data_IF_844541269341
#
_entry.id   IF_844541269341
#
_cell.length_a   1.000
_cell.length_b   1.000
_cell.length_c   1.000
_cell.angle_alpha   90.00
_cell.angle_beta   90.00
_cell.angle_gamma   90.00
#
_symmetry.space_group_name_H-M   'P 1'
#
loop_
_entity.id
_entity.type
_entity.pdbx_description
1 polymer ?
#
# COMPACT_ATOMS: atom_id res chain seq x y z
N UNK A 1 -23.18 17.70 45.78
CA UNK A 1 -22.38 16.61 45.65
C UNK A 1 -22.80 15.41 45.09
N UNK A 2 -23.97 14.56 44.88
CA UNK A 2 -24.09 13.63 43.37
C UNK A 2 -24.22 14.19 42.39
N UNK A 3 -24.77 15.51 42.08
CA UNK A 3 -25.18 16.10 40.73
C UNK A 3 -23.86 16.45 40.03
N UNK A 4 -22.93 16.72 41.00
CA UNK A 4 -21.88 17.07 40.67
C UNK A 4 -20.22 16.27 40.16
N UNK A 5 -20.70 15.18 40.73
CA UNK A 5 -20.05 13.82 40.24
C UNK A 5 -20.50 13.37 39.56
N UNK A 6 -22.08 12.87 38.89
CA UNK A 6 -22.56 12.51 38.04
C UNK A 6 -21.95 13.65 36.29
N UNK A 7 -21.82 15.09 36.81
CA UNK A 7 -21.80 15.74 35.89
C UNK A 7 -19.54 15.31 35.13
N UNK A 8 -19.41 15.38 36.69
CA UNK A 8 -18.48 14.86 36.00
C UNK A 8 -17.51 13.53 35.34
N UNK A 9 -18.59 12.84 35.92
CA UNK A 9 -18.48 11.45 34.75
C UNK A 9 -18.73 11.41 33.48
N UNK A 10 -19.59 12.22 33.13
CA UNK A 10 -20.18 12.47 31.86
C UNK A 10 -19.09 13.55 31.42
N UNK A 11 -18.62 13.80 31.86
CA UNK A 11 -17.47 15.04 31.09
C UNK A 11 -16.00 14.07 30.69
N UNK A 12 -16.05 13.26 31.43
CA UNK A 12 -14.90 11.90 31.54
C UNK A 12 -15.53 11.49 30.56
N UNK A 13 -16.18 10.78 30.51
CA UNK A 13 -16.81 9.88 28.87
C UNK A 13 -16.61 10.59 28.16
N UNK A 14 -17.51 11.66 27.93
CA UNK A 14 -17.35 12.20 26.44
C UNK A 14 -15.73 13.08 26.23
N UNK A 15 -15.06 13.37 26.98
CA UNK A 15 -13.62 13.25 26.71
C UNK A 15 -13.23 12.20 25.77
N UNK A 16 -12.82 10.89 26.70
CA UNK A 16 -12.23 9.41 26.34
C UNK A 16 -12.73 9.32 24.57
N UNK A 17 -14.11 9.24 24.62
CA UNK A 17 -14.84 9.27 22.80
C UNK A 17 -14.88 10.42 21.94
N UNK A 18 -14.34 11.30 22.39
CA UNK A 18 -13.64 12.21 21.86
C UNK A 18 -12.50 12.11 21.68
N UNK A 19 -12.08 12.07 22.12
CA UNK A 19 -10.02 11.56 21.89
C UNK A 19 -9.84 10.12 21.25
N UNK A 20 -10.72 9.36 21.35
CA UNK A 20 -10.50 7.83 20.55
C UNK A 20 -10.84 8.54 19.71
N UNK A 21 -12.40 8.97 19.09
CA UNK A 21 -12.55 8.88 17.59
C UNK A 21 -11.85 10.27 16.91
N UNK A 22 -11.03 10.59 17.63
CA UNK A 22 -10.14 12.00 16.88
C UNK A 22 -8.70 11.13 16.28
N UNK A 23 -8.33 10.40 17.71
CA UNK A 23 -6.95 9.41 17.29
C UNK A 23 -7.58 8.41 16.01
N UNK A 24 -8.28 7.86 15.81
CA UNK A 24 -8.54 6.56 14.95
C UNK A 24 -9.36 7.33 13.69
N UNK A 25 -9.75 9.09 13.64
CA UNK A 25 -9.51 9.65 12.18
C UNK A 25 -8.33 10.07 11.19
N UNK A 26 -7.68 10.29 12.02
CA UNK A 26 -6.03 10.89 12.12
C UNK A 26 -5.36 9.52 11.76
N UNK A 27 -5.23 8.36 12.42
CA UNK A 27 -4.54 7.88 12.07
C UNK A 27 -5.49 6.62 10.62
N UNK A 28 -6.28 6.55 10.02
CA UNK A 28 -7.38 6.09 9.45
C UNK A 28 -6.84 6.95 8.07
N UNK A 29 -7.07 8.15 8.16
CA UNK A 29 -6.32 9.21 7.06
C UNK A 29 -5.31 9.16 6.84
N UNK A 30 -4.17 8.74 8.01
CA UNK A 30 -2.66 8.96 7.30
C UNK A 30 -2.32 7.51 6.50
N UNK A 31 -3.01 6.54 6.70
CA UNK A 31 -2.72 4.92 6.42
C UNK A 31 -3.39 5.18 5.10
N UNK A 32 -4.90 6.09 5.01
CA UNK A 32 -5.55 6.05 3.46
C UNK A 32 -4.68 6.73 2.56
N UNK A 33 -4.02 7.95 3.01
CA UNK A 33 -3.27 8.47 1.84
C UNK A 33 -1.69 7.83 1.29
N UNK A 34 -1.40 7.39 2.68
CA UNK A 34 0.21 6.33 1.83
C UNK A 34 -0.12 5.27 1.71
N UNK A 35 -1.26 4.10 1.70
CA UNK A 35 -2.13 3.06 1.09
C UNK A 35 -2.36 3.69 -0.38
N UNK A 36 -2.75 4.67 -0.62
CA UNK A 36 -3.44 5.18 -2.12
C UNK A 36 -1.94 5.57 -2.77
N UNK A 37 -0.88 6.55 -2.10
CA UNK A 37 0.35 6.54 -3.03
C UNK A 37 1.21 5.38 -3.48
N UNK A 38 1.00 4.63 -2.08
CA UNK A 38 1.35 2.95 -3.27
C UNK A 38 0.74 2.45 -4.02
N UNK A 39 -0.23 2.37 -4.02
CA UNK A 39 -1.22 1.49 -5.05
C UNK A 39 -0.80 3.10 -6.55
N UNK A 40 -0.71 3.94 -6.22
CA UNK A 40 -0.35 4.91 -8.07
C UNK A 40 0.80 4.25 -8.25
N UNK A 41 1.85 4.74 -7.27
CA UNK A 41 3.50 4.41 -7.30
C UNK A 41 3.34 2.49 -8.48
N UNK A 42 2.46 1.79 -7.69
CA UNK A 42 2.54 0.29 -8.02
C UNK A 42 2.02 0.59 -9.68
N UNK A 43 1.12 0.81 -9.74
CA UNK A 43 0.55 1.30 -10.69
C UNK A 43 1.25 2.28 -12.27
N UNK A 44 2.44 2.61 -11.93
CA UNK A 44 2.70 3.57 -12.96
C UNK A 44 4.06 2.72 -13.04
N UNK A 45 4.71 2.18 -12.24
CA UNK A 45 5.48 1.17 -12.38
C UNK A 45 4.99 -0.02 -13.28
N UNK A 46 4.39 -0.57 -13.28
CA UNK A 46 3.46 -1.44 -14.09
C UNK A 46 3.13 -0.97 -15.74
N UNK A 47 2.99 0.46 -15.49
CA UNK A 47 2.49 1.33 -17.06
C UNK A 47 4.33 1.48 -17.61
N UNK A 48 4.98 0.98 -17.11
CA UNK A 48 6.29 0.94 -17.53
C UNK A 48 7.09 2.93 -17.56
N UNK A 49 6.50 3.48 -16.00
CA UNK A 49 7.19 4.75 -16.39
C UNK A 49 8.35 4.35 -15.45
N UNK A 50 9.66 5.30 -15.47
CA UNK A 50 11.12 5.33 -14.83
C UNK A 50 10.55 5.39 -13.42
N UNK A 51 11.63 4.58 -12.49
CA UNK A 51 11.46 4.93 -11.23
C UNK A 51 11.96 6.96 -10.42
N UNK A 52 12.58 7.06 -11.74
CA UNK A 52 12.65 8.85 -11.67
C UNK A 52 11.39 9.85 -11.48
N UNK A 53 10.72 9.61 -12.71
CA UNK A 53 8.91 9.87 -12.74
C UNK A 53 8.04 9.64 -11.79
N UNK A 54 8.23 8.35 -11.61
CA UNK A 54 7.10 8.19 -10.04
C UNK A 54 7.24 8.59 -8.70
N UNK A 55 9.11 8.97 -8.76
CA UNK A 55 9.25 9.44 -7.82
C UNK A 55 8.98 10.88 -7.38
N UNK A 56 9.02 11.87 -8.80
CA UNK A 56 8.28 13.29 -8.62
C UNK A 56 6.92 13.53 -8.77
N UNK A 57 6.41 12.46 -9.13
CA UNK A 57 4.97 12.54 -9.17
C UNK A 57 4.07 11.93 -7.85
N UNK A 58 4.79 11.13 -7.41
CA UNK A 58 4.59 9.96 -5.71
C UNK A 58 4.94 10.99 -4.42
N UNK A 59 6.20 11.84 -5.26
CA UNK A 59 6.92 12.07 -3.82
C UNK A 59 8.03 10.87 -3.15
N UNK A 60 8.02 9.92 -3.22
CA UNK A 60 8.47 8.58 -2.86
C UNK A 60 9.92 8.61 -3.36
N UNK A 61 11.12 8.02 -2.39
CA UNK A 61 12.36 7.96 -2.64
C UNK A 61 12.31 7.00 -3.79
N UNK A 62 13.43 6.81 -3.86
CA UNK A 62 14.18 5.47 -5.06
C UNK A 62 13.87 4.45 -4.24
N UNK A 63 14.43 4.54 -3.02
CA UNK A 63 14.38 3.32 -2.19
C UNK A 63 13.31 2.77 -2.68
N UNK A 64 12.33 3.55 -1.95
CA UNK A 64 11.07 2.81 -1.67
C UNK A 64 10.18 2.32 -2.76
N UNK A 65 10.35 2.99 -4.09
CA UNK A 65 10.13 2.83 -5.44
C UNK A 65 10.79 0.98 -5.68
N UNK A 66 12.10 1.23 -5.42
CA UNK A 66 12.39 -0.17 -5.89
C UNK A 66 12.43 -1.14 -4.50
N UNK A 67 11.96 -0.64 -3.51
CA UNK A 67 10.86 -2.29 -2.74
C UNK A 67 9.60 -2.46 -3.50
N UNK A 68 8.46 -1.53 -3.78
CA UNK A 68 7.84 -1.86 -4.03
C UNK A 68 7.93 -2.64 -5.59
N UNK A 69 8.45 -2.02 -6.47
CA UNK A 69 9.07 -3.25 -7.45
C UNK A 69 9.43 -4.51 -7.47
N UNK A 70 10.57 -4.70 -6.08
CA UNK A 70 10.60 -5.81 -5.87
C UNK A 70 10.08 -6.83 -5.35
N UNK A 71 8.90 -6.45 -4.64
CA UNK A 71 7.82 -6.86 -4.02
C UNK A 71 6.80 -7.85 -5.40
N UNK A 72 6.71 -7.30 -6.62
CA UNK A 72 6.22 -7.05 -7.83
C UNK A 72 6.30 -8.07 -8.87
N UNK A 73 8.22 -8.49 -8.64
CA UNK A 73 8.71 -8.98 -9.53
C UNK A 73 8.48 -10.87 -9.28
N UNK A 74 7.57 -10.77 -9.81
CA UNK A 74 7.12 -12.35 -10.35
C UNK A 74 6.82 -12.38 -11.53
N UNK A 75 8.45 -12.75 -12.10
CA UNK A 75 8.42 -13.12 -13.61
C UNK A 75 8.86 -14.51 -13.25
N UNK A 76 8.39 -15.82 -13.06
CA UNK A 76 8.95 -16.68 -13.84
C UNK A 76 9.84 -16.74 -15.15
N UNK A 77 10.77 -16.89 -15.31
CA UNK A 77 11.56 -16.35 -16.62
C UNK A 77 10.84 -17.68 -17.62
N UNK A 78 10.12 -17.42 -18.30
CA UNK A 78 9.78 -18.24 -19.28
C UNK A 78 11.07 -19.57 -19.68
N UNK A 79 10.66 -20.22 -19.62
CA UNK A 79 11.79 -21.32 -19.54
C UNK A 79 11.91 -21.48 -20.76
N UNK A 80 12.47 -21.51 -21.69
CA UNK A 80 11.81 -21.69 -23.42
C UNK A 80 11.67 -23.31 -23.21
N UNK A 81 10.78 -23.81 -23.54
CA UNK A 81 10.25 -24.77 -23.72
C UNK A 81 10.47 -25.56 -25.22
N UNK A 82 12.08 -25.90 -24.81
CA UNK A 82 12.60 -26.66 -25.71
C UNK A 82 11.51 -28.02 -25.95
N UNK A 83 10.43 -27.75 -27.01
CA UNK A 83 9.84 -29.31 -27.91
C UNK A 83 10.34 -29.34 -29.03
N UNK A 84 11.49 -30.25 -28.58
CA UNK A 84 12.36 -31.18 -29.49
C UNK A 84 10.97 -32.06 -30.65
N UNK A 85 10.48 -30.92 -31.67
CA UNK A 85 9.29 -31.78 -32.59
C UNK A 85 9.92 -33.57 -32.85
N UNK A 86 9.19 -34.34 -32.03
CA UNK A 86 9.50 -35.72 -33.03
C UNK A 86 9.70 -36.08 -34.32
N UNK A 87 11.05 -36.53 -34.81
CA UNK A 87 11.31 -36.05 -36.24
C UNK A 87 10.89 -37.31 -36.56
N UNK A 88 9.55 -37.41 -37.76
CA UNK A 88 9.07 -38.51 -38.24
C UNK A 88 10.13 -39.59 -39.01
N UNK A 89 9.71 -40.73 -38.59
CA UNK A 89 10.51 -41.27 -39.07
C UNK A 89 10.07 -42.20 -40.66
N UNK A 90 10.10 -41.52 -41.78
CA UNK A 90 9.80 -42.18 -43.13
C UNK A 90 10.44 -43.67 -43.19
N UNK A 91 9.21 -44.40 -43.05
CA UNK A 91 9.55 -45.71 -43.72
C UNK A 91 8.70 -45.43 -45.35
#
# INVERSE_FOLDING_TARGET
MAYETSLKHLRDLNNVIDTARREGVEEGRAEGIESGIKQVAIKMLNDGLSSEMVAKYTGLTLTQIESLANNNRVCETTAGYKSEKPRKKRK
#
